data_IF_559967713237
#
_entry.id   IF_559967713237
#
_cell.length_a   1.000
_cell.length_b   1.000
_cell.length_c   1.000
_cell.angle_alpha   90.00
_cell.angle_beta   90.00
_cell.angle_gamma   90.00
#
_symmetry.space_group_name_H-M   'P 1'
#
loop_
_entity.id
_entity.type
_entity.pdbx_description
1 polymer ?
#
# COMPACT_ATOMS: atom_id res chain seq x y z
N UNK A 1 34.85 -32.91 1.39
CA UNK A 1 34.53 -32.39 -0.15
C UNK A 1 32.78 -32.25 0.11
N UNK A 2 32.18 -31.37 -0.77
CA UNK A 2 30.88 -30.65 -1.44
C UNK A 2 30.18 -32.00 -1.60
N UNK A 3 29.03 -31.79 -1.46
CA UNK A 3 27.67 -32.13 -2.45
C UNK A 3 26.12 -31.57 -2.12
N UNK A 4 26.45 -30.70 -3.19
CA UNK A 4 25.08 -29.87 -2.71
C UNK A 4 24.11 -30.37 -3.33
N UNK A 5 22.33 -30.00 -2.53
CA UNK A 5 20.80 -30.12 -3.66
C UNK A 5 20.28 -29.53 -3.33
N UNK A 6 19.77 -28.66 -4.18
CA UNK A 6 18.62 -27.62 -4.86
C UNK A 6 17.90 -28.45 -5.26
N UNK A 7 16.37 -28.44 -4.96
CA UNK A 7 15.08 -28.65 -5.72
C UNK A 7 14.55 -27.85 -5.84
N UNK A 8 14.49 -27.48 -6.89
CA UNK A 8 13.53 -26.08 -8.05
C UNK A 8 12.13 -26.74 -7.80
N UNK A 9 11.17 -26.06 -7.23
CA UNK A 9 9.53 -26.44 -7.49
C UNK A 9 9.36 -25.47 -8.41
N UNK A 10 8.84 -25.73 -9.57
CA UNK A 10 8.38 -25.25 -10.45
C UNK A 10 6.50 -25.02 -9.90
N UNK A 11 5.85 -23.76 -9.96
CA UNK A 11 4.85 -23.54 -9.94
C UNK A 11 3.89 -23.27 -10.64
N UNK A 12 3.25 -24.45 -10.98
CA UNK A 12 2.29 -23.64 -12.01
C UNK A 12 1.06 -22.96 -11.96
N UNK A 13 0.86 -21.58 -12.14
CA UNK A 13 -0.30 -20.94 -12.50
C UNK A 13 -1.36 -21.03 -13.21
N UNK A 14 -2.34 -21.52 -13.09
CA UNK A 14 -3.58 -21.26 -13.98
C UNK A 14 -4.34 -20.34 -13.23
N UNK A 15 -4.65 -19.59 -14.72
CA UNK A 15 -5.72 -18.23 -14.39
C UNK A 15 -6.73 -18.74 -15.50
N UNK A 16 -7.65 -18.26 -14.14
CA UNK A 16 -9.25 -18.03 -14.61
C UNK A 16 -10.10 -16.97 -14.76
N UNK A 17 -10.31 -16.73 -15.47
CA UNK A 17 -10.97 -15.17 -16.79
C UNK A 17 -12.28 -14.76 -15.89
N UNK A 18 -12.47 -13.55 -16.07
CA UNK A 18 -13.65 -13.12 -15.47
C UNK A 18 -14.84 -13.33 -16.75
N UNK A 19 -16.61 -13.15 -15.90
CA UNK A 19 -17.21 -12.90 -16.39
C UNK A 19 -17.90 -11.94 -15.30
N UNK A 20 -18.21 -10.63 -15.89
CA UNK A 20 -18.88 -9.63 -15.60
C UNK A 20 -20.44 -9.70 -15.39
N UNK A 21 -21.53 -10.19 -14.42
CA UNK A 21 -22.96 -9.81 -14.50
C UNK A 21 -23.11 -8.82 -13.51
N UNK A 22 -23.63 -7.32 -14.20
CA UNK A 22 -24.19 -6.42 -13.97
C UNK A 22 -25.69 -6.14 -13.95
N UNK A 23 -26.36 -6.58 -13.13
CA UNK A 23 -27.72 -6.56 -13.08
C UNK A 23 -27.64 -5.25 -12.24
N UNK A 24 -28.78 -4.48 -12.85
CA UNK A 24 -28.94 -2.94 -12.45
C UNK A 24 -30.55 -3.01 -11.34
N UNK A 25 -30.08 -2.29 -10.57
CA UNK A 25 -31.27 -1.86 -9.44
C UNK A 25 -30.69 -0.13 -9.21
N UNK A 26 -31.23 0.91 -9.73
CA UNK A 26 -30.92 1.86 -9.12
C UNK A 26 -32.10 2.19 -8.07
N UNK A 27 -31.80 2.55 -6.98
CA UNK A 27 -33.11 3.26 -6.13
C UNK A 27 -32.98 4.83 -5.55
N UNK A 28 -33.22 6.30 -5.97
CA UNK A 28 -32.65 7.28 -5.44
C UNK A 28 -33.18 7.49 -4.31
N UNK A 29 -32.01 7.88 -3.15
CA UNK A 29 -32.25 8.62 -2.16
C UNK A 29 -31.86 9.79 -2.13
N UNK A 30 -32.55 10.67 -2.75
CA UNK A 30 -31.94 12.28 -1.99
C UNK A 30 -31.99 12.35 -1.07
N UNK A 31 -30.78 13.12 -0.30
CA UNK A 31 -30.85 14.05 0.98
C UNK A 31 -29.93 14.80 0.68
N UNK A 32 -30.41 15.83 0.49
CA UNK A 32 -29.85 17.27 0.38
C UNK A 32 -30.06 17.99 1.70
N UNK A 33 -28.81 18.11 2.19
CA UNK A 33 -28.18 19.18 3.21
C UNK A 33 -28.36 19.69 4.43
N UNK A 34 -27.52 20.25 5.19
CA UNK A 34 -27.08 21.54 4.92
C UNK A 34 -25.56 21.43 5.41
N UNK A 35 -24.42 22.54 4.63
CA UNK A 35 -23.22 22.78 4.95
C UNK A 35 -22.66 23.34 5.94
N UNK A 36 -21.24 23.37 6.37
CA UNK A 36 -20.35 24.37 6.02
C UNK A 36 -19.24 24.32 6.70
N UNK A 37 -18.04 24.54 5.47
CA UNK A 37 -16.72 25.21 5.63
C UNK A 37 -16.24 25.47 3.72
N UNK A 38 -16.34 26.63 3.50
CA UNK A 38 -15.72 27.24 2.66
C UNK A 38 -14.07 27.18 2.47
N UNK A 39 -13.94 25.99 1.11
CA UNK A 39 -12.43 26.46 0.94
C UNK A 39 -12.59 26.46 -0.81
N UNK A 40 -12.50 27.73 -1.53
CA UNK A 40 -12.00 28.34 -2.70
C UNK A 40 -11.06 27.67 -3.36
N UNK A 41 -11.47 26.63 -3.66
CA UNK A 41 -10.47 25.90 -4.46
C UNK A 41 -10.24 26.83 -5.78
N UNK A 42 -9.33 27.10 -6.44
CA UNK A 42 -8.86 28.23 -7.42
C UNK A 42 -8.45 26.89 -8.23
N UNK A 43 -9.27 26.32 -9.33
CA UNK A 43 -9.23 25.44 -10.34
C UNK A 43 -8.40 25.74 -11.26
N UNK A 44 -7.26 24.75 -11.22
CA UNK A 44 -5.92 25.18 -11.92
C UNK A 44 -6.26 23.39 -12.59
N UNK A 45 -6.20 23.48 -13.52
CA UNK A 45 -6.69 22.13 -14.34
C UNK A 45 -5.10 21.11 -14.29
N UNK A 46 -4.43 21.31 -13.36
CA UNK A 46 -3.00 20.10 -12.92
C UNK A 46 -3.14 19.25 -14.13
N UNK A 47 -2.42 19.30 -14.93
CA UNK A 47 -2.18 18.17 -16.11
C UNK A 47 -2.04 16.89 -15.34
N UNK A 48 -2.20 16.01 -14.38
CA UNK A 48 -1.98 15.19 -13.68
C UNK A 48 -1.64 13.53 -14.43
N UNK A 49 -0.07 14.02 -14.56
CA UNK A 49 0.03 12.65 -15.48
C UNK A 49 -0.30 11.11 -14.63
N UNK A 50 -1.15 11.00 -14.95
CA UNK A 50 -1.93 9.70 -14.13
C UNK A 50 -0.77 8.46 -13.92
N UNK A 51 0.12 8.62 -12.93
CA UNK A 51 1.04 7.70 -12.89
C UNK A 51 0.19 6.75 -11.44
N UNK A 52 -0.01 5.72 -11.94
CA UNK A 52 -0.71 4.85 -10.91
C UNK A 52 0.06 4.42 -9.73
N UNK A 53 0.70 5.13 -9.03
CA UNK A 53 1.31 5.00 -7.60
C UNK A 53 0.30 4.16 -6.60
N UNK A 54 0.92 3.15 -6.03
CA UNK A 54 0.04 2.97 -4.71
C UNK A 54 0.17 3.87 -3.74
N UNK A 55 -1.58 4.23 -3.16
CA UNK A 55 -1.27 4.95 -2.65
C UNK A 55 -1.35 4.89 -1.16
N UNK A 56 -0.76 5.70 -0.25
CA UNK A 56 0.23 5.20 0.79
C UNK A 56 -0.41 4.25 1.91
N UNK A 57 -1.32 4.00 1.80
CA UNK A 57 -2.24 3.08 2.65
C UNK A 57 -1.93 1.76 2.13
N UNK A 58 -2.36 1.69 0.99
CA UNK A 58 -1.65 0.23 -0.24
C UNK A 58 -0.51 -0.22 -0.16
N UNK A 59 0.45 1.13 0.41
CA UNK A 59 1.72 0.83 0.86
C UNK A 59 2.62 -0.11 1.97
N UNK A 60 1.81 0.60 3.10
CA UNK A 60 1.76 0.00 4.21
C UNK A 60 0.79 -1.77 4.07
N UNK A 61 -0.51 -1.78 3.19
CA UNK A 61 -1.02 -2.91 3.15
C UNK A 61 -0.15 -3.96 3.16
N UNK A 62 0.51 -3.73 1.41
CA UNK A 62 1.47 -4.29 0.84
C UNK A 62 2.57 -4.85 1.69
N UNK A 63 3.19 -3.98 1.92
CA UNK A 63 4.06 -4.99 3.58
C UNK A 63 3.76 -5.30 4.35
N UNK A 64 2.47 -5.64 4.85
CA UNK A 64 1.88 -6.33 5.68
C UNK A 64 1.56 -7.57 5.48
N UNK A 65 0.80 -7.43 3.93
CA UNK A 65 0.80 -9.36 3.62
C UNK A 65 2.04 -9.76 2.84
N UNK A 66 3.04 -9.26 3.11
CA UNK A 66 4.27 -9.89 2.88
C UNK A 66 4.82 -9.22 1.13
N UNK A 67 3.49 -8.43 0.30
CA UNK A 67 4.48 -7.89 -0.97
C UNK A 67 5.68 -6.95 -1.11
N UNK A 68 6.36 -6.88 -0.02
CA UNK A 68 7.55 -6.06 -0.29
C UNK A 68 9.28 -7.60 0.85
N UNK A 69 8.38 -8.75 0.69
CA UNK A 69 9.74 -9.15 1.61
C UNK A 69 10.20 -10.23 0.90
N UNK A 70 10.70 -10.14 -0.76
CA UNK A 70 11.47 -10.03 -1.74
C UNK A 70 12.31 -8.81 -1.63
N UNK A 71 12.44 -7.79 -1.08
CA UNK A 71 12.85 -6.56 -0.96
C UNK A 71 14.02 -6.21 0.48
N UNK A 72 13.62 -7.38 1.44
CA UNK A 72 13.83 -7.53 2.70
C UNK A 72 13.21 -7.10 3.91
N UNK A 73 11.59 -6.72 3.37
CA UNK A 73 10.97 -5.75 4.79
C UNK A 73 9.70 -6.90 5.15
N UNK A 74 9.89 -7.70 6.52
CA UNK A 74 8.97 -8.71 7.12
C UNK A 74 7.68 -8.00 6.72
N UNK A 75 6.90 -9.21 7.20
CA UNK A 75 5.59 -9.17 6.91
C UNK A 75 4.77 -9.35 8.56
N UNK A 76 3.51 -8.59 8.32
CA UNK A 76 2.55 -9.26 9.28
C UNK A 76 3.21 -9.24 10.77
N UNK A 77 2.76 -9.79 11.40
CA UNK A 77 3.51 -9.42 13.31
C UNK A 77 5.05 -8.70 13.40
N UNK A 78 5.62 -9.72 12.45
CA UNK A 78 7.38 -9.70 12.37
C UNK A 78 7.62 -7.95 11.71
N UNK A 79 6.53 -7.33 10.63
CA UNK A 79 6.83 -6.36 10.33
C UNK A 79 6.23 -5.05 11.32
N UNK A 80 5.25 -5.36 12.18
CA UNK A 80 4.88 -4.60 13.30
C UNK A 80 6.28 -4.44 14.64
N UNK A 81 6.49 -6.18 14.59
CA UNK A 81 7.51 -5.84 15.34
C UNK A 81 8.63 -4.95 15.46
N UNK A 82 9.34 -5.27 14.72
CA UNK A 82 10.29 -4.32 14.14
C UNK A 82 10.57 -2.45 13.70
N UNK A 83 8.59 -1.96 13.00
CA UNK A 83 8.65 -1.17 13.39
C UNK A 83 8.65 -0.42 14.80
N UNK A 84 7.45 -1.11 15.48
CA UNK A 84 7.58 -0.51 17.25
C UNK A 84 8.80 -0.66 18.03
N UNK A 85 9.77 -1.45 17.75
CA UNK A 85 11.62 -1.53 17.99
C UNK A 85 12.11 -0.39 17.32
N UNK A 86 11.65 0.30 16.15
CA UNK A 86 12.88 1.21 15.37
C UNK A 86 13.80 0.89 14.79
N UNK A 87 13.67 -0.76 14.42
CA UNK A 87 14.42 -1.20 13.50
C UNK A 87 14.28 -1.41 12.18
N UNK A 88 12.96 -1.15 11.79
CA UNK A 88 12.51 -0.45 9.82
C UNK A 88 11.75 0.70 10.47
N UNK A 89 11.97 1.68 9.77
CA UNK A 89 11.63 2.90 9.46
C UNK A 89 10.57 2.77 8.20
N UNK A 90 9.57 3.79 8.58
CA UNK A 90 8.78 3.91 7.37
C UNK A 90 9.21 4.34 5.73
N UNK A 91 10.71 5.12 5.80
CA UNK A 91 11.38 5.31 4.62
C UNK A 91 11.89 4.34 4.15
N UNK A 92 12.48 3.01 5.09
CA UNK A 92 12.73 1.67 4.36
C UNK A 92 11.74 0.96 4.24
N UNK A 93 10.67 0.72 4.36
CA UNK A 93 9.47 0.24 3.51
C UNK A 93 8.91 0.80 2.45
N UNK A 94 9.01 2.41 2.42
CA UNK A 94 9.02 2.72 1.00
C UNK A 94 9.94 2.66 0.23
N UNK A 95 11.31 2.58 0.44
CA UNK A 95 12.62 2.32 -0.51
C UNK A 95 12.22 0.98 -0.93
N UNK A 96 11.89 0.26 -0.20
CA UNK A 96 11.82 -1.20 -0.83
C UNK A 96 10.32 -1.29 -1.79
N UNK A 97 9.37 -0.98 -1.63
CA UNK A 97 8.44 -0.32 -2.65
C UNK A 97 8.93 0.21 -3.64
N UNK A 98 9.78 1.24 -3.32
CA UNK A 98 10.66 1.40 -4.74
C UNK A 98 10.85 0.80 -5.80
N UNK A 99 12.04 -0.63 -4.48
CA UNK A 99 12.77 -1.23 -5.21
C UNK A 99 11.77 -1.96 -6.20
N UNK A 100 10.79 -2.76 -5.68
CA UNK A 100 10.05 -3.67 -5.74
C UNK A 100 8.79 -3.43 -7.51
N UNK A 101 8.93 -1.79 -7.61
CA UNK A 101 8.62 -0.67 -8.35
C UNK A 101 7.29 -0.64 -8.30
N UNK A 102 6.74 -0.78 -6.99
CA UNK A 102 5.61 -0.91 -6.82
C UNK A 102 4.85 0.92 -6.63
N UNK A 103 5.64 1.82 -5.80
CA UNK A 103 5.89 3.28 -5.75
C UNK A 103 6.62 3.51 -6.72
N UNK A 104 6.74 5.38 -7.02
CA UNK A 104 7.76 6.12 -7.96
C UNK A 104 8.94 6.31 -6.94
N UNK A 105 9.96 6.75 -7.24
CA UNK A 105 10.93 6.82 -6.63
C UNK A 105 10.78 8.60 -5.87
N UNK A 106 10.02 8.91 -7.19
CA UNK A 106 9.50 10.41 -6.61
C UNK A 106 8.65 10.46 -4.82
N UNK A 107 8.06 9.78 -4.48
CA UNK A 107 7.50 9.57 -3.34
C UNK A 107 8.80 9.55 -2.01
N UNK A 108 9.78 9.10 -2.48
CA UNK A 108 11.07 9.24 -1.50
C UNK A 108 11.14 10.73 -0.45
N UNK A 109 10.58 11.51 -1.34
CA UNK A 109 11.16 13.15 -1.46
C UNK A 109 9.70 14.08 -0.89
N UNK A 110 8.35 12.88 -0.92
CA UNK A 110 6.96 13.77 -0.34
C UNK A 110 6.72 13.16 0.78
N UNK A 111 6.66 14.18 1.57
CA UNK A 111 6.52 14.18 2.90
C UNK A 111 5.12 13.86 3.77
N UNK A 112 4.10 14.27 2.54
CA UNK A 112 2.69 13.71 2.90
C UNK A 112 2.62 12.37 2.76
N UNK A 113 3.09 11.89 1.65
CA UNK A 113 3.18 10.20 1.24
C UNK A 113 3.51 9.80 2.63
N UNK A 114 5.04 9.87 2.99
CA UNK A 114 5.72 9.21 4.24
C UNK A 114 4.93 9.61 5.52
N UNK A 115 4.14 10.70 5.53
CA UNK A 115 3.53 10.88 6.72
C UNK A 115 2.07 9.81 6.91
N UNK A 116 1.87 9.65 5.74
CA UNK A 116 0.31 8.86 5.29
C UNK A 116 0.75 7.10 5.65
N UNK A 117 1.68 6.97 5.19
CA UNK A 117 2.94 5.50 5.00
C UNK A 117 2.25 5.20 6.47
N UNK A 118 3.32 6.13 7.14
CA UNK A 118 3.37 6.15 9.11
C UNK A 118 2.33 5.97 9.70
N UNK A 119 1.08 6.87 9.84
CA UNK A 119 0.43 6.99 10.31
C UNK A 119 -0.94 5.37 10.12
N UNK A 120 -0.49 4.84 9.20
CA UNK A 120 -0.94 3.57 8.90
C UNK A 120 -0.27 2.31 9.18
N UNK A 121 0.89 2.51 9.29
CA UNK A 121 2.03 1.50 10.35
C UNK A 121 1.60 1.53 11.55
N UNK A 122 1.50 2.89 12.37
CA UNK A 122 1.10 3.13 13.36
C UNK A 122 -0.29 2.91 13.63
N UNK A 123 -1.37 2.57 12.78
CA UNK A 123 -2.70 2.38 13.56
C UNK A 123 -2.14 0.47 13.50
N UNK A 124 -2.12 -0.03 12.79
CA UNK A 124 -1.31 -1.93 12.53
C UNK A 124 -0.89 -2.23 14.58
N UNK A 125 0.04 -1.15 14.93
CA UNK A 125 0.60 -1.38 16.32
C UNK A 125 0.01 -1.11 17.33
N UNK A 126 -1.29 -0.37 16.93
CA UNK A 126 -1.88 0.36 18.47
C UNK A 126 -2.97 -0.83 18.39
N UNK A 127 -3.25 -1.92 17.58
CA UNK A 127 -4.39 -2.74 17.28
C UNK A 127 -3.73 -4.24 17.73
N UNK A 128 -2.42 -4.21 17.59
CA UNK A 128 -1.47 -5.74 18.11
C UNK A 128 -1.32 -5.97 19.45
N UNK A 129 -2.10 -4.86 20.10
CA UNK A 129 -1.24 -4.79 21.74
C UNK A 129 -2.56 -4.71 22.44
N UNK A 130 -3.38 -6.33 21.98
CA UNK A 130 -3.71 -7.27 23.40
C UNK A 130 -4.13 -8.33 23.69
#
# INVERSE_FOLDING_TARGET
MKLSTFIHSVLFTTSIALISGIAGAQTPADNNQPINTAINSNNIPNHSTKVSYLQPFNTAFLAYEGGLKAEGIPSGSALISEYQTGNLSTLDIVKAAVRANKVSADVLNNQDYLSAVESQLTSFTQHASY
#
